data_IF_492877446256
#
_entry.id   IF_492877446256
#
_cell.length_a   1.000
_cell.length_b   1.000
_cell.length_c   1.000
_cell.angle_alpha   90.00
_cell.angle_beta   90.00
_cell.angle_gamma   90.00
#
_symmetry.space_group_name_H-M   'P 1'
#
loop_
_entity.id
_entity.type
_entity.pdbx_description
1 polymer ?
#
# COMPACT_ATOMS: atom_id res chain seq x y z
N UNK A 1 -61.36 -16.45 10.10
CA UNK A 1 -60.06 -16.41 10.37
C UNK A 1 -59.23 -17.43 9.55
N UNK A 2 -58.80 -17.10 8.12
CA UNK A 2 -58.47 -17.95 7.67
C UNK A 2 -57.08 -16.84 6.74
N UNK A 3 -55.92 -16.99 6.42
CA UNK A 3 -54.89 -16.91 5.94
C UNK A 3 -54.65 -16.72 4.60
N UNK A 4 -53.60 -16.15 4.04
CA UNK A 4 -52.65 -16.16 3.18
C UNK A 4 -52.04 -15.02 2.70
N UNK A 5 -50.92 -14.72 3.38
CA UNK A 5 -49.65 -15.16 3.21
C UNK A 5 -49.37 -13.66 1.79
N UNK A 6 -48.29 -12.58 2.26
CA UNK A 6 -47.72 -11.72 1.37
C UNK A 6 -46.75 -12.52 0.93
N UNK A 7 -46.14 -12.27 -0.33
CA UNK A 7 -45.13 -13.23 -1.05
C UNK A 7 -44.18 -11.93 -0.91
N UNK A 8 -43.04 -11.68 -0.19
CA UNK A 8 -41.99 -10.54 -0.45
C UNK A 8 -40.93 -11.12 -1.14
N UNK A 9 -41.17 -10.64 -2.53
CA UNK A 9 -39.82 -10.97 -3.50
C UNK A 9 -38.30 -10.62 -2.92
N UNK A 10 -37.61 -11.22 -2.56
CA UNK A 10 -36.21 -10.58 -2.22
C UNK A 10 -35.11 -10.22 -3.70
N UNK A 11 -35.23 -9.23 -3.90
CA UNK A 11 -34.19 -9.31 -4.70
C UNK A 11 -33.03 -9.43 -4.48
N UNK A 12 -32.10 -10.39 -5.01
CA UNK A 12 -30.68 -10.71 -4.55
C UNK A 12 -30.24 -10.14 -5.31
N UNK A 13 -29.68 -8.91 -4.49
CA UNK A 13 -27.87 -8.02 -5.09
C UNK A 13 -27.31 -8.69 -5.19
N UNK A 14 -26.65 -9.38 -6.48
CA UNK A 14 -25.14 -10.41 -6.06
C UNK A 14 -24.26 -8.63 -6.16
N UNK A 15 -23.42 -8.59 -4.84
CA UNK A 15 -22.51 -7.99 -4.82
C UNK A 15 -21.14 -8.82 -5.16
N UNK A 16 -20.45 -8.26 -6.75
CA UNK A 16 -19.41 -8.62 -7.22
C UNK A 16 -17.87 -8.29 -6.13
N UNK A 17 -17.64 -9.38 -5.06
CA UNK A 17 -16.74 -8.73 -4.25
C UNK A 17 -15.82 -9.08 -5.19
N UNK A 18 -15.01 -7.83 -5.56
CA UNK A 18 -13.29 -7.90 -6.10
C UNK A 18 -12.40 -8.52 -5.12
N UNK A 19 -12.31 -10.09 -5.47
CA UNK A 19 -11.41 -10.61 -4.30
C UNK A 19 -10.22 -10.65 -4.88
N UNK A 20 -10.12 -9.17 -3.60
CA UNK A 20 -8.36 -9.12 -3.53
C UNK A 20 -7.71 -10.50 -3.12
N UNK A 21 -6.74 -10.66 -4.06
CA UNK A 21 -6.34 -12.30 -4.16
C UNK A 21 -5.98 -12.54 -2.33
N UNK A 22 -6.33 -12.43 -0.92
CA UNK A 22 -5.96 -12.64 0.37
C UNK A 22 -5.01 -13.75 0.27
N UNK A 23 -4.43 -14.45 -0.53
CA UNK A 23 -3.38 -15.54 -0.06
C UNK A 23 -2.33 -14.49 -0.67
N UNK A 24 -2.53 -13.81 -1.73
CA UNK A 24 -0.81 -13.01 -2.11
C UNK A 24 -0.69 -11.33 -0.81
N UNK A 25 -1.83 -10.92 -0.54
CA UNK A 25 -1.32 -9.85 0.69
C UNK A 25 -0.69 -10.95 1.62
N UNK A 26 -1.17 -11.70 2.27
CA UNK A 26 -0.45 -12.52 3.58
C UNK A 26 0.79 -12.88 3.34
N UNK A 27 1.47 -12.76 2.08
CA UNK A 27 3.04 -13.36 1.58
C UNK A 27 3.65 -11.49 2.03
N UNK A 28 3.34 -10.81 2.19
CA UNK A 28 3.87 -9.46 2.80
C UNK A 28 4.02 -8.89 4.03
N UNK A 29 4.95 -8.95 4.69
CA UNK A 29 5.32 -8.77 6.16
C UNK A 29 6.30 -7.64 6.05
N UNK A 30 5.78 -6.81 6.95
CA UNK A 30 7.10 -5.57 7.38
C UNK A 30 7.57 -6.04 8.12
N UNK A 31 9.39 -5.72 8.05
CA UNK A 31 9.99 -6.39 8.68
C UNK A 31 10.65 -5.29 9.75
N UNK A 32 10.33 -4.09 9.26
CA UNK A 32 11.21 -2.79 10.08
C UNK A 32 10.56 -2.05 9.76
N UNK A 33 10.50 -0.98 10.61
CA UNK A 33 10.10 0.96 10.15
C UNK A 33 10.98 1.60 11.37
N UNK A 34 11.46 2.70 10.37
CA UNK A 34 12.07 3.55 11.19
C UNK A 34 11.64 5.04 11.01
N UNK A 35 12.05 5.84 11.86
CA UNK A 35 11.83 7.52 11.64
C UNK A 35 13.49 8.03 11.85
N UNK A 36 13.63 9.14 11.45
CA UNK A 36 14.97 9.59 11.16
C UNK A 36 16.08 9.21 10.63
N UNK A 37 15.74 8.14 9.47
CA UNK A 37 17.02 7.98 9.08
C UNK A 37 17.50 8.82 7.82
N UNK A 38 18.81 8.52 7.49
CA UNK A 38 19.54 9.45 6.30
C UNK A 38 18.72 9.02 5.37
N UNK A 39 18.55 9.84 4.42
CA UNK A 39 17.59 9.84 3.22
C UNK A 39 18.29 10.80 2.23
N UNK A 40 19.21 10.90 0.93
CA UNK A 40 19.61 11.88 -0.01
C UNK A 40 18.25 12.13 -0.46
N UNK A 41 17.41 11.19 -0.79
CA UNK A 41 16.28 11.59 -1.63
C UNK A 41 14.76 12.76 -0.98
N UNK A 42 15.68 12.96 0.36
CA UNK A 42 14.99 13.60 1.20
C UNK A 42 16.17 15.18 1.50
N UNK A 43 16.22 15.73 1.06
CA UNK A 43 17.33 17.21 1.53
C UNK A 43 16.65 17.90 2.05
N UNK A 44 16.57 18.42 3.04
CA UNK A 44 15.67 19.47 4.30
C UNK A 44 16.24 19.98 5.02
N UNK A 45 16.94 21.14 5.29
CA UNK A 45 18.10 21.87 6.21
C UNK A 45 17.40 22.39 7.26
N UNK A 46 18.05 22.56 8.47
CA UNK A 46 17.51 23.28 9.86
C UNK A 46 18.20 24.52 9.46
N UNK A 47 18.19 25.58 10.02
CA UNK A 47 18.34 27.15 10.60
C UNK A 47 19.99 26.69 10.69
N UNK A 48 20.48 26.02 10.98
CA UNK A 48 21.96 25.43 10.70
C UNK A 48 22.79 25.02 9.38
N UNK A 49 22.05 24.82 8.58
CA UNK A 49 22.35 24.32 7.32
C UNK A 49 23.17 22.56 7.80
N UNK A 50 22.22 21.95 8.96
CA UNK A 50 22.09 20.43 9.12
C UNK A 50 20.82 19.88 8.67
N UNK A 51 21.73 19.02 7.15
CA UNK A 51 20.35 17.79 7.03
C UNK A 51 19.54 17.30 8.04
N UNK A 52 18.20 17.27 8.40
CA UNK A 52 17.06 17.03 8.85
C UNK A 52 16.50 15.71 8.28
N UNK A 53 16.56 14.84 9.04
CA UNK A 53 15.60 13.75 8.67
C UNK A 53 14.88 13.05 9.97
N UNK A 54 14.82 14.23 10.37
CA UNK A 54 13.69 13.71 11.92
C UNK A 54 11.87 13.70 11.12
N UNK A 55 11.69 14.11 10.03
CA UNK A 55 10.39 13.73 9.26
C UNK A 55 10.43 12.66 8.44
N UNK A 56 11.90 12.22 8.03
CA UNK A 56 11.94 10.77 7.36
C UNK A 56 11.39 9.47 8.13
N UNK A 57 10.11 9.10 7.24
CA UNK A 57 10.14 7.86 7.82
C UNK A 57 10.16 6.73 6.63
N UNK A 58 10.68 5.44 7.18
CA UNK A 58 11.11 4.46 6.12
C UNK A 58 10.36 3.07 6.46
N UNK A 59 10.11 2.43 5.77
CA UNK A 59 9.31 0.64 6.02
C UNK A 59 10.29 0.12 5.17
N UNK A 60 10.18 -1.43 5.72
CA UNK A 60 10.89 -2.42 4.69
C UNK A 60 9.73 -3.47 5.02
N UNK A 61 9.27 -4.15 3.76
CA UNK A 61 8.58 -5.01 3.61
C UNK A 61 9.22 -6.25 2.58
N UNK A 62 9.41 -7.55 2.99
CA UNK A 62 9.48 -8.30 2.74
C UNK A 62 8.63 -9.40 2.08
N UNK A 63 9.18 -10.50 1.16
CA UNK A 63 7.95 -11.55 0.65
C UNK A 63 8.57 -12.60 1.62
N UNK A 64 7.72 -13.28 2.06
CA UNK A 64 7.87 -14.45 3.34
C UNK A 64 7.37 -16.08 2.38
N UNK A 65 6.70 -15.77 0.97
CA UNK A 65 5.97 -17.34 0.30
C UNK A 65 7.12 -17.51 -0.71
N UNK A 66 6.83 -18.82 -0.98
CA UNK A 66 7.48 -20.21 -1.37
C UNK A 66 8.00 -19.55 -3.00
N UNK A 67 6.80 -18.28 -3.68
CA UNK A 67 7.04 -17.97 -4.57
C UNK A 67 7.24 -16.36 -4.75
N UNK A 68 7.86 -16.25 -5.99
CA UNK A 68 7.58 -14.71 -6.45
C UNK A 68 6.29 -13.57 -6.50
N UNK A 69 6.79 -12.33 -5.74
CA UNK A 69 5.17 -11.85 -6.45
C UNK A 69 6.09 -9.77 -6.80
N UNK A 70 5.12 -9.20 -7.01
CA UNK A 70 5.05 -7.83 -7.82
C UNK A 70 4.42 -7.45 -6.57
N UNK A 71 5.31 -6.47 -5.66
CA UNK A 71 4.94 -5.53 -4.59
C UNK A 71 5.02 -4.21 -5.32
N UNK A 72 3.86 -3.12 -4.85
CA UNK A 72 3.38 -1.90 -5.27
C UNK A 72 3.73 -1.11 -4.40
N UNK A 73 4.38 0.00 -3.86
CA UNK A 73 4.33 0.67 -2.24
C UNK A 73 3.82 1.91 -2.55
N UNK A 74 3.25 2.64 -1.56
CA UNK A 74 3.00 4.28 -1.48
C UNK A 74 3.04 4.86 0.02
N UNK A 75 3.43 5.83 0.33
CA UNK A 75 3.91 5.85 1.79
C UNK A 75 3.61 7.67 1.51
N UNK A 76 3.08 7.94 2.85
CA UNK A 76 1.79 9.01 2.73
C UNK A 76 3.12 10.00 3.44
N UNK A 77 3.07 11.46 2.84
CA UNK A 77 3.55 12.32 3.15
C UNK A 77 3.11 13.01 4.16
N UNK A 78 3.22 14.22 5.04
CA UNK A 78 2.27 14.77 6.10
C UNK A 78 1.42 15.79 5.00
N UNK A 79 1.97 16.34 3.92
CA UNK A 79 0.91 17.20 3.04
C UNK A 79 -0.22 16.35 2.31
N UNK A 80 -0.50 14.95 3.08
CA UNK A 80 -1.53 14.25 2.37
C UNK A 80 -1.18 13.10 1.24
N UNK A 81 -0.05 13.95 0.31
CA UNK A 81 -0.15 13.31 -0.99
C UNK A 81 0.45 11.87 -0.49
N UNK A 82 0.81 10.84 -1.53
CA UNK A 82 1.41 9.90 -1.67
C UNK A 82 2.93 10.09 -2.21
N UNK A 83 3.91 9.25 -1.93
CA UNK A 83 5.12 9.18 -2.40
C UNK A 83 5.41 8.03 -3.09
N UNK A 84 5.31 7.34 -4.22
CA UNK A 84 4.95 6.07 -4.89
C UNK A 84 6.25 5.76 -5.33
N UNK A 85 6.31 4.13 -5.17
CA UNK A 85 7.41 3.68 -5.66
C UNK A 85 7.09 2.65 -6.78
N UNK A 86 8.13 1.91 -7.76
CA UNK A 86 8.18 1.76 -8.88
C UNK A 86 7.33 0.39 -8.24
N UNK A 87 6.93 -0.93 -9.55
CA UNK A 87 6.48 -2.41 -8.68
C UNK A 87 8.09 -3.04 -9.13
N UNK A 88 7.97 -3.45 -8.17
CA UNK A 88 9.13 -4.76 -7.97
C UNK A 88 8.86 -6.16 -7.76
N UNK A 89 9.51 -6.85 -8.53
CA UNK A 89 9.26 -8.30 -8.21
C UNK A 89 9.91 -8.88 -6.91
N UNK A 90 9.56 -9.46 -5.93
CA UNK A 90 10.05 -9.72 -5.12
C UNK A 90 10.69 -11.38 -4.62
N UNK A 91 11.51 -11.68 -5.28
CA UNK A 91 12.07 -13.59 -4.62
C UNK A 91 11.05 -14.36 -2.88
N UNK A 92 11.31 -14.85 -2.87
CA UNK A 92 11.17 -15.28 -1.35
C UNK A 92 12.85 -14.86 -0.54
N UNK A 93 11.86 -14.06 0.43
CA UNK A 93 12.92 -13.70 1.29
C UNK A 93 13.48 -12.59 0.86
N UNK A 94 13.15 -11.55 -0.16
CA UNK A 94 13.57 -10.49 -0.18
C UNK A 94 12.96 -9.00 0.17
N UNK A 95 13.32 -8.17 -0.45
CA UNK A 95 12.56 -7.28 0.75
C UNK A 95 12.83 -5.64 -0.25
N UNK A 96 11.59 -4.71 0.03
CA UNK A 96 11.81 -3.74 -0.47
C UNK A 96 11.92 -2.93 0.72
N UNK A 97 12.69 -1.80 0.36
CA UNK A 97 12.34 -0.40 1.18
C UNK A 97 11.64 0.85 0.68
N UNK A 98 10.51 1.57 1.41
CA UNK A 98 9.99 2.47 0.79
C UNK A 98 10.33 3.60 1.89
N UNK A 99 9.77 5.03 1.81
CA UNK A 99 10.15 5.68 2.42
C UNK A 99 9.19 7.06 2.11
N UNK A 100 8.85 7.89 3.34
CA UNK A 100 8.22 9.68 3.08
C UNK A 100 9.55 10.55 3.59
N UNK A 101 9.45 11.46 3.03
CA UNK A 101 10.75 12.48 3.41
C UNK A 101 9.83 13.57 4.97
N UNK A 102 8.49 13.72 4.63
CA UNK A 102 8.22 14.10 6.14
C UNK A 102 6.45 12.97 6.07
N UNK A 103 6.88 12.09 6.77
CA UNK A 103 6.03 10.63 6.96
C UNK A 103 4.81 11.18 7.98
N UNK A 104 3.93 10.36 7.81
CA UNK A 104 2.89 10.40 9.04
C UNK A 104 2.64 8.55 9.92
N UNK A 105 3.67 7.71 9.14
CA UNK A 105 3.67 6.68 9.65
C UNK A 105 2.63 5.67 8.59
N UNK A 106 1.96 6.02 7.91
CA UNK A 106 1.02 5.34 7.16
C UNK A 106 1.58 5.20 5.71
N UNK A 107 1.20 3.90 5.26
CA UNK A 107 1.62 3.31 4.08
C UNK A 107 0.30 2.34 3.70
N UNK A 108 0.40 2.48 2.06
CA UNK A 108 0.02 1.47 1.35
C UNK A 108 0.44 0.66 0.63
N UNK A 109 0.16 -0.75 0.47
CA UNK A 109 0.81 -1.94 -0.75
C UNK A 109 -0.50 -2.35 -1.56
N UNK A 110 -0.10 -2.54 -2.84
CA UNK A 110 -0.54 -3.38 -3.32
C UNK A 110 0.54 -4.86 -3.72
N UNK A 111 -0.45 -6.01 -3.87
CA UNK A 111 0.64 -7.01 -3.95
C UNK A 111 -0.08 -8.20 -5.41
N UNK A 112 0.47 -9.12 -6.11
CA UNK A 112 0.30 -9.86 -6.71
C UNK A 112 1.16 -11.04 -7.02
N UNK A 113 0.58 -12.45 -7.39
CA UNK A 113 2.01 -12.73 -7.60
C UNK A 113 2.68 -12.39 -9.01
N UNK A 114 3.71 -13.06 -8.94
CA UNK A 114 4.79 -12.41 -9.98
C UNK A 114 4.05 -13.03 -11.51
N UNK A 115 3.93 -12.29 -12.79
CA UNK A 115 3.34 -12.60 -14.00
C UNK A 115 1.53 -13.05 -14.08
N UNK A 116 1.12 -12.61 -12.38
CA UNK A 116 -0.46 -12.64 -12.78
C UNK A 116 -1.24 -11.61 -13.48
N UNK A 117 -1.97 -11.39 -14.89
CA UNK A 117 -2.53 -10.35 -15.13
C UNK A 117 -3.76 -10.00 -15.33
N UNK A 118 -4.37 -11.33 -14.06
CA UNK A 118 -5.54 -10.56 -14.23
C UNK A 118 -6.16 -9.59 -12.88
N UNK A 119 -4.98 -9.58 -11.85
CA UNK A 119 -5.16 -8.51 -11.33
C UNK A 119 -4.30 -7.38 -11.55
N UNK A 120 -4.61 -6.03 -11.76
CA UNK A 120 -4.12 -5.10 -12.07
C UNK A 120 -3.46 -4.05 -10.60
N UNK A 121 -2.56 -3.90 -10.42
CA UNK A 121 -1.09 -3.26 -9.77
C UNK A 121 -1.76 -1.68 -9.97
N UNK A 122 -2.24 -0.73 -8.73
CA UNK A 122 -2.54 0.56 -9.46
C UNK A 122 -1.06 1.03 -10.18
N UNK A 123 -1.40 2.22 -10.90
CA UNK A 123 -0.75 3.23 -11.53
C UNK A 123 -0.23 4.13 -10.57
N UNK A 124 1.18 4.95 -10.40
CA UNK A 124 1.28 6.34 -9.65
C UNK A 124 -0.15 7.04 -10.24
N UNK A 125 -0.45 7.42 -10.33
CA UNK A 125 -1.96 8.47 -11.41
C UNK A 125 -2.75 8.12 -10.59
N UNK A 126 -3.71 6.56 -10.70
CA UNK A 126 -4.48 6.29 -9.89
C UNK A 126 -4.58 6.25 -8.17
N UNK A 127 -3.17 6.17 -7.50
CA UNK A 127 -2.88 6.37 -6.58
C UNK A 127 -2.81 7.65 -6.06
N UNK A 128 -2.74 8.49 -6.70
CA UNK A 128 -2.80 10.15 -6.49
C UNK A 128 -3.52 10.68 -6.41
N UNK A 129 -4.71 10.42 -7.30
CA UNK A 129 -6.03 10.82 -7.83
C UNK A 129 -6.78 10.11 -6.48
N UNK A 130 -7.31 8.61 -6.18
CA UNK A 130 -8.47 7.60 -5.73
C UNK A 130 -7.98 7.72 -3.83
N UNK A 131 -6.58 7.97 -3.78
CA UNK A 131 -6.20 7.79 -2.16
C UNK A 131 -5.90 8.76 -1.68
N UNK A 132 -5.85 10.17 -1.93
CA UNK A 132 -5.54 11.13 -1.60
C UNK A 132 -6.89 11.37 -0.24
N UNK A 133 -5.96 11.54 0.84
CA UNK A 133 -6.58 12.34 1.90
C UNK A 133 -7.12 13.69 2.10
N UNK A 134 -8.32 13.69 1.75
CA UNK A 134 -9.50 14.87 1.71
C UNK A 134 -9.32 15.57 2.86
N UNK A 135 -8.22 16.09 3.33
CA UNK A 135 -8.98 16.61 5.18
C UNK A 135 -8.74 18.48 4.81
#
# INVERSE_FOLDING_TARGET
MTRKSLSFLLALSSMAALAQDRDAADCVMKIRSDWGQPCEKCESYVESYKRDYRGVYRVELSNTCGNAIELKVAMQEANGRWRTFPVKALANGESMTAFACNGTGKYLYWVRRLNDTEILLPSDQEILTEYRDRR
#
